data_IF_071915877060
#
_entry.id   IF_071915877060
#
_cell.length_a   1.000
_cell.length_b   1.000
_cell.length_c   1.000
_cell.angle_alpha   90.00
_cell.angle_beta   90.00
_cell.angle_gamma   90.00
#
_symmetry.space_group_name_H-M   'P 1'
#
loop_
_entity.id
_entity.type
_entity.pdbx_description
1 polymer ?
#
# COMPACT_ATOMS: atom_id res chain seq x y z
N UNK A 1 1.01 -2.86 8.87
CA UNK A 1 0.91 -4.24 8.89
C UNK A 1 -0.66 -4.73 9.48
N UNK A 2 -1.81 -4.90 8.89
CA UNK A 2 -3.07 -5.33 10.34
C UNK A 2 -2.62 -6.30 10.89
N UNK A 3 -1.81 -7.35 10.16
CA UNK A 3 -1.89 -8.87 10.75
C UNK A 3 -0.05 -8.89 10.27
N UNK A 4 0.60 -9.80 11.40
CA UNK A 4 1.62 -10.19 10.97
C UNK A 4 2.14 -11.42 9.84
N UNK A 5 3.19 -11.79 9.94
CA UNK A 5 3.73 -12.90 8.25
C UNK A 5 5.24 -13.02 8.83
N UNK A 6 5.67 -14.15 8.27
CA UNK A 6 7.13 -14.46 8.23
C UNK A 6 7.57 -14.13 6.57
N UNK A 7 6.66 -14.45 5.82
CA UNK A 7 6.79 -13.96 4.36
C UNK A 7 6.23 -13.21 3.91
N UNK A 8 6.77 -12.29 2.84
CA UNK A 8 6.15 -11.28 2.09
C UNK A 8 6.48 -11.34 0.75
N UNK A 9 5.80 -10.29 0.17
CA UNK A 9 6.08 -9.73 -1.61
C UNK A 9 5.78 -8.42 -1.46
N UNK A 10 6.35 -7.53 -2.16
CA UNK A 10 5.93 -6.26 -2.88
C UNK A 10 5.65 -6.20 -4.05
N UNK A 11 4.18 -5.01 -3.77
CA UNK A 11 3.92 -4.60 -5.15
C UNK A 11 4.13 -3.14 -5.99
N UNK A 12 4.94 -3.18 -6.68
CA UNK A 12 5.57 -2.08 -7.54
C UNK A 12 4.82 -1.52 -8.62
N UNK A 13 4.04 -0.54 -9.02
CA UNK A 13 3.14 0.02 -9.96
C UNK A 13 3.60 1.10 -10.79
N UNK A 14 3.37 0.82 -12.23
CA UNK A 14 3.27 1.96 -13.03
C UNK A 14 1.95 2.25 -13.98
N UNK A 15 0.77 1.72 -13.04
CA UNK A 15 -0.39 1.75 -13.32
C UNK A 15 -1.09 3.62 -13.93
N UNK A 16 -0.63 4.17 -13.71
CA UNK A 16 -0.74 5.64 -13.64
C UNK A 16 0.25 6.37 -14.42
N UNK A 17 1.19 6.20 -14.83
CA UNK A 17 2.47 6.20 -15.50
C UNK A 17 2.37 6.06 -16.74
N UNK A 18 3.10 7.63 -17.64
CA UNK A 18 2.70 7.14 -18.75
C UNK A 18 4.44 7.05 -19.52
N UNK A 19 5.33 7.06 -18.98
CA UNK A 19 6.67 6.59 -19.48
C UNK A 19 7.12 5.18 -18.80
N UNK A 20 8.27 4.36 -18.71
CA UNK A 20 9.04 3.24 -18.41
C UNK A 20 9.34 3.47 -17.44
N UNK A 21 8.65 3.03 -16.07
CA UNK A 21 9.44 2.87 -14.63
C UNK A 21 10.80 1.95 -14.24
N UNK A 22 11.69 2.76 -14.08
CA UNK A 22 12.75 1.83 -14.17
C UNK A 22 13.26 1.80 -12.95
N UNK A 23 13.02 0.18 -12.11
CA UNK A 23 13.41 0.23 -10.73
C UNK A 23 14.98 -0.39 -10.59
N UNK A 24 15.56 0.24 -10.36
CA UNK A 24 17.51 -0.27 -10.29
C UNK A 24 17.67 -1.08 -8.96
N UNK A 25 17.17 -0.58 -7.95
CA UNK A 25 17.25 -1.61 -7.11
C UNK A 25 15.57 -1.43 -5.85
N UNK A 26 15.97 -2.52 -5.11
CA UNK A 26 14.99 -2.16 -4.03
C UNK A 26 15.47 -3.10 -2.69
N UNK A 27 14.70 -2.69 -1.53
CA UNK A 27 14.88 -3.52 -0.30
C UNK A 27 13.56 -2.94 0.45
N UNK A 28 13.66 -3.95 1.84
CA UNK A 28 12.63 -3.91 2.70
C UNK A 28 12.84 -4.56 3.73
N UNK A 29 12.62 -3.39 5.25
CA UNK A 29 13.66 -3.35 6.32
C UNK A 29 12.40 -2.93 7.49
N UNK A 30 12.28 -3.14 8.65
CA UNK A 30 11.70 -2.50 9.58
C UNK A 30 12.34 -1.00 9.84
N UNK A 31 11.23 -0.25 9.96
CA UNK A 31 11.70 1.02 10.70
C UNK A 31 12.37 1.00 12.00
N UNK A 32 13.28 2.10 11.91
CA UNK A 32 14.01 2.63 13.15
C UNK A 32 12.59 2.54 14.40
N UNK A 33 12.40 2.42 15.22
CA UNK A 33 11.24 2.48 16.18
C UNK A 33 9.82 1.97 16.02
N UNK A 34 10.23 1.17 15.13
CA UNK A 34 8.54 0.84 13.93
C UNK A 34 8.16 2.29 14.05
N UNK A 35 8.48 3.12 13.65
CA UNK A 35 7.97 4.84 13.48
C UNK A 35 7.82 4.78 12.29
N UNK A 36 5.97 4.94 11.97
CA UNK A 36 5.92 5.46 10.25
C UNK A 36 6.46 6.77 10.10
N UNK A 37 7.21 7.00 8.77
CA UNK A 37 7.27 8.06 8.24
C UNK A 37 8.97 8.65 8.54
N UNK A 38 9.95 7.52 9.47
CA UNK A 38 10.79 7.71 9.46
C UNK A 38 12.04 7.15 8.52
N UNK A 39 12.63 8.03 8.23
CA UNK A 39 13.78 8.05 7.23
C UNK A 39 15.01 6.69 7.30
N UNK A 40 14.89 6.24 8.54
CA UNK A 40 15.60 5.44 9.33
C UNK A 40 15.62 4.02 9.14
N UNK A 41 16.15 2.63 9.13
CA UNK A 41 16.19 1.43 9.28
C UNK A 41 16.84 0.72 10.05
N UNK A 42 15.91 -0.18 10.51
CA UNK A 42 17.24 -1.00 11.22
C UNK A 42 17.91 -2.39 10.16
N UNK A 43 18.63 -1.82 9.73
CA UNK A 43 19.85 -2.01 8.71
C UNK A 43 20.19 -3.63 9.07
N UNK A 44 19.74 -4.57 10.17
CA UNK A 44 19.86 -5.78 10.32
C UNK A 44 18.74 -6.61 9.46
N UNK A 45 17.48 -5.84 9.34
CA UNK A 45 16.57 -6.53 9.38
C UNK A 45 16.30 -6.41 7.30
N UNK A 46 17.32 -5.40 6.75
CA UNK A 46 17.24 -4.97 5.91
C UNK A 46 17.22 -6.61 4.91
N UNK A 47 16.44 -6.51 3.99
CA UNK A 47 15.94 -7.73 2.61
C UNK A 47 15.75 -7.09 1.18
N UNK A 48 17.11 -7.42 0.56
CA UNK A 48 16.95 -6.74 -0.94
C UNK A 48 15.92 -7.42 -2.01
N UNK A 49 15.19 -6.71 -2.41
CA UNK A 49 13.78 -7.79 -3.12
C UNK A 49 14.67 -7.80 -4.67
N UNK A 50 14.04 -8.79 -4.94
CA UNK A 50 14.21 -9.37 -6.75
C UNK A 50 12.86 -9.35 -7.37
N UNK A 51 13.27 -9.38 -8.37
CA UNK A 51 11.98 -9.72 -9.31
C UNK A 51 11.88 -10.44 -10.57
N UNK A 52 11.56 -11.86 -9.97
CA UNK A 52 11.85 -13.00 -10.79
C UNK A 52 13.50 -13.33 -11.18
N UNK A 53 14.25 -13.08 -9.72
CA UNK A 53 15.67 -13.36 -9.84
C UNK A 53 16.41 -12.15 -10.07
N UNK A 54 16.08 -11.22 -10.92
CA UNK A 54 17.01 -9.99 -10.96
C UNK A 54 16.58 -8.88 -9.75
N UNK A 55 17.68 -9.03 -9.48
CA UNK A 55 17.33 -7.11 -8.61
C UNK A 55 16.99 -6.14 -9.06
N UNK A 56 16.56 -5.90 -10.73
CA UNK A 56 16.50 -4.67 -11.23
C UNK A 56 15.06 -5.25 -11.98
N UNK A 57 14.30 -4.00 -12.15
CA UNK A 57 13.00 -4.39 -13.54
C UNK A 57 12.64 -3.01 -13.67
N UNK A 58 11.91 -2.93 -15.13
CA UNK A 58 11.39 -2.39 -15.68
C UNK A 58 10.04 -2.39 -15.60
N UNK A 59 9.21 -1.59 -15.40
CA UNK A 59 7.37 -1.68 -15.49
C UNK A 59 7.16 -0.69 -16.70
N UNK A 60 6.71 -0.94 -17.87
CA UNK A 60 6.22 -0.59 -18.96
C UNK A 60 4.54 0.71 -18.04
N UNK A 61 4.37 1.43 -19.27
CA UNK A 61 3.27 2.29 -18.40
C UNK A 61 2.11 1.16 -18.36
N UNK A 62 1.04 0.86 -17.13
CA UNK A 62 -0.13 0.65 -16.96
C UNK A 62 0.17 -0.68 -16.46
N UNK A 63 1.83 -0.91 -15.88
CA UNK A 63 2.20 -2.64 -15.54
C UNK A 63 2.41 -2.58 -13.87
N UNK A 64 2.45 -3.66 -13.36
CA UNK A 64 2.64 -3.63 -11.81
C UNK A 64 3.52 -4.97 -11.78
N UNK A 65 4.75 -4.68 -11.18
CA UNK A 65 5.18 -5.92 -10.68
C UNK A 65 5.42 -6.71 -9.60
N UNK A 66 5.30 -8.00 -9.25
CA UNK A 66 5.57 -8.70 -7.73
C UNK A 66 6.78 -8.87 -7.45
N UNK A 67 7.66 -8.32 -6.60
CA UNK A 67 8.62 -8.76 -5.93
C UNK A 67 9.01 -10.46 -5.61
N UNK A 68 10.04 -11.19 -5.83
CA UNK A 68 9.64 -12.50 -5.54
C UNK A 68 9.63 -12.48 -3.45
N UNK A 69 9.42 -13.57 -3.13
CA UNK A 69 9.23 -13.43 -1.99
C UNK A 69 10.18 -13.70 -0.94
N UNK A 70 9.86 -13.02 -0.24
CA UNK A 70 11.52 -12.71 1.16
C UNK A 70 10.57 -12.92 2.34
N UNK A 71 11.99 -13.71 3.23
CA UNK A 71 11.44 -14.00 4.74
C UNK A 71 12.18 -12.60 5.46
N UNK A 72 10.91 -12.31 5.94
CA UNK A 72 10.94 -10.60 7.14
C UNK A 72 10.27 -11.44 8.37
N UNK A 73 10.36 -11.32 9.34
CA UNK A 73 9.23 -11.23 10.43
C UNK A 73 8.73 -9.89 10.61
N UNK A 74 7.74 -10.07 10.31
CA UNK A 74 6.61 -8.61 10.64
C UNK A 74 5.40 -8.64 11.37
N UNK A 75 5.67 -7.76 12.68
CA UNK A 75 4.77 -8.18 14.08
C UNK A 75 3.60 -7.42 12.99
N UNK A 76 2.12 -8.03 13.70
CA UNK A 76 0.57 -7.47 13.51
C UNK A 76 1.47 -6.07 14.32
N UNK A 77 0.04 -4.91 13.54
CA UNK A 77 0.23 -3.43 13.42
C UNK A 77 1.22 -2.89 13.41
N UNK A 78 2.35 -3.28 12.78
CA UNK A 78 4.05 -3.15 12.36
C UNK A 78 3.92 -2.11 11.09
N UNK A 79 5.42 -1.63 11.25
CA UNK A 79 5.25 -0.78 10.23
C UNK A 79 6.21 -1.63 9.24
N UNK A 80 6.70 -1.11 8.07
CA UNK A 80 7.57 -1.91 6.98
C UNK A 80 8.14 -0.54 6.09
N UNK A 81 9.15 -0.60 6.32
CA UNK A 81 9.97 0.47 5.28
C UNK A 81 10.50 -0.19 3.84
N UNK A 82 9.81 0.84 2.84
CA UNK A 82 10.50 0.28 1.54
C UNK A 82 11.35 1.34 0.60
N UNK A 83 12.74 1.13 0.67
CA UNK A 83 13.97 1.56 -0.50
C UNK A 83 13.99 1.27 -1.47
N UNK A 84 13.13 2.20 -2.21
CA UNK A 84 13.58 2.63 -3.95
C UNK A 84 14.21 2.64 -4.61
N UNK A 85 15.10 2.89 -5.57
CA UNK A 85 16.50 3.55 -6.57
C UNK A 85 16.01 2.70 -7.54
N UNK A 86 15.82 4.85 -8.28
CA UNK A 86 15.45 4.79 -9.75
C UNK A 86 16.37 5.40 -10.36
N UNK A 87 17.54 4.71 -10.73
CA UNK A 87 19.07 5.32 -11.22
C UNK A 87 18.74 6.75 -12.17
N UNK A 88 18.13 6.32 -13.13
CA UNK A 88 17.31 7.64 -14.28
C UNK A 88 15.98 8.11 -14.06
N UNK A 89 15.34 7.40 -12.88
CA UNK A 89 14.16 7.94 -12.68
C UNK A 89 12.87 7.83 -13.79
N UNK A 90 12.00 7.90 -13.49
CA UNK A 90 10.78 8.01 -14.45
C UNK A 90 10.44 9.68 -14.90
N UNK A 91 10.76 9.42 -16.66
CA UNK A 91 10.03 11.11 -16.96
C UNK A 91 9.12 11.36 -16.65
N UNK A 92 8.50 12.68 -17.00
CA UNK A 92 7.39 13.49 -17.04
C UNK A 92 7.12 13.57 -15.34
N UNK A 93 5.62 13.74 -15.37
CA UNK A 93 4.81 14.09 -13.89
C UNK A 93 3.89 13.26 -13.53
N UNK A 94 3.58 12.40 -14.68
CA UNK A 94 2.44 11.40 -14.41
C UNK A 94 3.23 10.10 -13.99
N UNK A 95 2.93 10.35 -12.66
CA UNK A 95 3.62 8.69 -11.76
C UNK A 95 2.62 8.06 -10.85
N UNK A 96 2.70 6.79 -11.14
CA UNK A 96 1.67 6.27 -9.38
C UNK A 96 1.71 6.74 -8.23
N UNK A 97 1.11 7.42 -7.25
CA UNK A 97 1.44 7.47 -6.23
C UNK A 97 0.18 7.65 -5.23
N UNK A 98 0.34 7.90 -3.73
CA UNK A 98 -0.75 8.20 -2.61
C UNK A 98 -0.97 9.76 -2.40
N UNK A 99 -1.10 10.72 -3.00
CA UNK A 99 -0.49 11.71 -2.25
C UNK A 99 -1.19 11.96 -1.10
N UNK A 100 -2.67 11.43 -0.81
CA UNK A 100 -3.17 11.38 0.90
C UNK A 100 -2.66 10.28 1.70
N UNK A 101 -1.04 10.10 1.72
CA UNK A 101 -1.04 8.88 2.60
C UNK A 101 -0.27 9.09 3.50
N UNK A 102 -0.46 10.62 4.53
CA UNK A 102 -0.25 10.87 5.31
C UNK A 102 0.91 10.32 6.32
N UNK A 103 2.00 10.22 5.70
CA UNK A 103 2.99 9.23 5.44
C UNK A 103 4.37 10.20 5.11
N UNK A 104 5.15 10.45 5.82
CA UNK A 104 6.59 11.01 5.12
C UNK A 104 7.57 9.75 4.49
N UNK A 105 7.43 10.35 2.93
CA UNK A 105 8.70 9.43 2.24
C UNK A 105 10.23 10.28 2.60
N UNK A 106 11.22 9.53 2.19
CA UNK A 106 12.45 10.26 2.16
C UNK A 106 13.44 10.43 0.61
N UNK A 107 14.18 10.98 0.26
CA UNK A 107 14.65 10.93 -0.44
C UNK A 107 15.78 11.24 -0.68
N UNK A 108 16.94 10.39 -1.55
CA UNK A 108 18.31 11.13 -1.23
C UNK A 108 18.56 10.76 -2.81
N UNK A 109 19.70 11.59 -3.53
CA UNK A 109 20.25 10.81 -4.68
C UNK A 109 21.07 9.86 -4.76
N UNK A 110 21.32 9.11 -5.61
CA UNK A 110 22.31 8.13 -5.20
C UNK A 110 21.26 6.90 -4.65
N UNK A 111 22.36 5.57 -5.03
CA UNK A 111 21.91 4.33 -4.35
C UNK A 111 21.82 4.16 -3.27
N UNK A 112 21.10 4.65 -2.35
CA UNK A 112 20.74 4.52 -0.76
C UNK A 112 19.90 3.37 -0.25
N UNK A 113 19.60 2.26 -1.05
CA UNK A 113 18.22 1.43 -0.79
C UNK A 113 18.67 0.28 0.89
N UNK A 114 19.89 0.46 1.03
CA UNK A 114 20.51 -0.32 2.27
C UNK A 114 20.77 0.61 2.89
N UNK A 115 21.11 1.64 3.25
CA UNK A 115 21.42 3.08 3.99
C UNK A 115 20.84 2.98 5.23
N UNK A 116 21.33 3.31 6.46
CA UNK A 116 20.92 3.13 7.89
C UNK A 116 19.65 4.76 7.48
N UNK A 117 19.60 5.47 7.34
CA UNK A 117 19.17 6.90 6.93
C UNK A 117 18.93 7.39 5.97
N UNK A 118 18.06 8.30 5.67
CA UNK A 118 17.73 8.86 3.90
C UNK A 118 17.37 10.26 4.53
N UNK A 119 18.07 11.23 4.54
CA UNK A 119 17.88 12.93 4.98
C UNK A 119 17.80 13.79 3.74
N UNK A 120 18.08 13.84 2.57
CA UNK A 120 17.89 14.82 1.98
C UNK A 120 17.28 15.95 1.91
N UNK A 121 15.99 14.97 1.45
CA UNK A 121 14.56 15.72 0.86
C UNK A 121 13.45 14.51 1.52
N UNK A 122 12.02 15.35 1.50
CA UNK A 122 10.79 14.96 1.97
C UNK A 122 9.48 15.07 1.42
N UNK A 123 9.01 14.33 1.85
CA UNK A 123 7.29 14.58 0.88
C UNK A 123 6.19 13.64 1.29
N UNK A 124 4.97 13.77 1.62
CA UNK A 124 4.07 12.97 2.69
C UNK A 124 3.04 12.25 1.74
N UNK A 125 3.70 11.81 0.94
CA UNK A 125 3.28 10.90 -0.62
C UNK A 125 4.19 9.51 -0.35
N UNK A 126 2.92 8.56 -0.87
CA UNK A 126 3.73 7.20 -1.09
C UNK A 126 3.72 7.11 -2.86
N UNK A 127 4.64 6.51 -3.31
CA UNK A 127 5.02 6.32 -4.74
C UNK A 127 5.25 5.21 -4.97
N UNK A 128 4.83 4.39 -6.11
CA UNK A 128 5.20 3.29 -6.77
C UNK A 128 4.30 2.20 -6.19
N UNK A 129 4.75 1.71 -4.48
CA UNK A 129 4.36 0.85 -4.03
C UNK A 129 2.60 0.67 -3.54
N UNK A 130 2.26 -0.26 -4.15
CA UNK A 130 0.67 -0.65 -4.20
C UNK A 130 0.53 -1.53 -2.80
N UNK A 131 1.09 -2.24 -2.80
CA UNK A 131 0.60 -3.64 -1.88
C UNK A 131 2.10 -3.87 -1.17
N UNK A 132 1.99 -4.92 0.30
CA UNK A 132 2.48 -6.07 0.69
C UNK A 132 1.68 -7.00 0.81
N UNK A 133 1.95 -8.06 0.27
CA UNK A 133 1.14 -9.54 0.45
C UNK A 133 2.17 -10.26 1.01
N UNK A 134 1.21 -11.39 1.89
CA UNK A 134 1.46 -12.13 2.79
C UNK A 134 1.87 -13.25 2.82
N UNK A 135 2.24 -14.21 3.30
CA UNK A 135 1.80 -15.60 3.35
C UNK A 135 1.01 -16.05 4.93
N UNK A 136 -0.10 -16.20 4.59
CA UNK A 136 -1.08 -16.60 5.82
C UNK A 136 -1.26 -17.78 5.67
N UNK A 137 -1.82 -18.17 7.09
CA UNK A 137 -2.76 -19.64 7.30
C UNK A 137 -3.68 -19.59 6.45
N UNK A 138 -4.36 -20.14 6.29
CA UNK A 138 -5.72 -20.46 5.49
C UNK A 138 -7.19 -19.91 5.85
N UNK A 139 -7.33 -19.99 6.98
CA UNK A 139 -7.83 -19.36 8.30
C UNK A 139 -8.14 -18.05 8.16
N UNK A 140 -6.78 -16.98 7.57
CA UNK A 140 -6.71 -16.09 7.77
C UNK A 140 -7.80 -15.50 6.17
N UNK A 141 -8.53 -13.80 6.46
CA UNK A 141 -9.10 -13.45 5.41
C UNK A 141 -8.80 -11.59 5.08
N UNK A 142 -9.03 -11.61 4.17
CA UNK A 142 -8.90 -9.98 3.82
C UNK A 142 -10.59 -9.18 3.82
N UNK A 143 -10.46 -8.36 4.46
CA UNK A 143 -11.34 -7.42 4.97
C UNK A 143 -10.66 -6.02 3.75
N UNK A 144 -11.54 -5.52 2.78
CA UNK A 144 -10.99 -4.74 1.49
C UNK A 144 -12.10 -3.47 2.02
N UNK A 145 -11.55 -1.90 2.06
CA UNK A 145 -12.32 -1.36 2.55
C UNK A 145 -11.87 -0.18 1.35
N UNK A 146 -12.99 0.49 0.97
CA UNK A 146 -13.23 0.92 -0.13
C UNK A 146 -14.18 2.25 0.18
N UNK A 147 -13.39 3.47 -0.37
CA UNK A 147 -14.19 4.89 -0.22
C UNK A 147 -13.23 6.15 -0.65
N UNK A 148 -14.22 7.14 0.28
CA UNK A 148 -13.53 8.87 0.07
C UNK A 148 -12.37 8.52 0.75
N UNK A 149 -12.21 10.10 1.15
CA UNK A 149 -11.34 10.80 2.00
C UNK A 149 -11.19 10.25 3.39
N UNK A 150 -12.52 10.28 3.83
CA UNK A 150 -12.87 10.62 5.08
C UNK A 150 -11.97 8.90 5.28
N UNK A 151 -12.21 7.30 4.74
CA UNK A 151 -12.33 6.63 4.81
C UNK A 151 -10.53 6.33 4.62
N UNK A 152 -10.08 6.93 3.71
CA UNK A 152 -8.39 7.22 3.26
C UNK A 152 -7.93 7.81 4.62
N UNK A 153 -8.07 8.14 5.30
CA UNK A 153 -7.56 8.99 6.58
C UNK A 153 -7.86 10.50 6.98
N UNK A 154 -8.64 10.90 6.24
CA UNK A 154 -9.18 12.40 6.20
C UNK A 154 -9.44 12.80 7.89
N UNK A 155 -8.24 13.75 8.88
CA UNK A 155 -8.52 14.04 10.25
C UNK A 155 -7.42 13.30 11.11
N UNK A 156 -6.75 12.42 10.14
CA UNK A 156 -5.63 11.81 10.80
C UNK A 156 -4.47 12.06 11.01
N UNK A 157 -3.14 12.26 11.80
CA UNK A 157 -2.29 12.94 12.07
C UNK A 157 -1.47 12.09 11.28
N UNK A 158 -0.65 12.93 10.43
CA UNK A 158 0.58 12.37 9.85
C UNK A 158 1.71 11.38 10.88
N UNK A 159 1.92 10.89 10.49
CA UNK A 159 3.17 9.63 11.14
C UNK A 159 2.63 8.74 12.42
N UNK A 160 1.59 8.79 12.19
CA UNK A 160 1.01 7.80 13.30
C UNK A 160 -0.53 7.16 13.12
N UNK A 161 -0.62 6.47 12.06
CA UNK A 161 -1.37 5.26 11.71
C UNK A 161 -2.58 5.58 13.09
N UNK A 162 -3.54 6.71 12.52
CA UNK A 162 -4.50 6.85 13.78
C UNK A 162 -5.24 7.25 12.79
N UNK A 163 -5.50 6.23 11.67
CA UNK A 163 -7.19 6.35 10.62
C UNK A 163 -7.83 5.66 10.98
N UNK A 164 -9.09 5.83 11.37
CA UNK A 164 -10.44 4.70 11.81
C UNK A 164 -9.98 3.21 11.05
N UNK A 165 -9.61 2.84 10.19
CA UNK A 165 -8.95 2.03 9.56
C UNK A 165 -7.77 0.95 10.55
N UNK A 166 -7.43 1.93 10.99
CA UNK A 166 -6.22 1.49 12.04
C UNK A 166 -6.59 1.03 13.43
N UNK A 167 -7.58 2.01 13.82
CA UNK A 167 -8.29 1.48 15.13
C UNK A 167 -8.60 -0.16 14.62
N UNK A 168 -9.54 0.12 13.63
CA UNK A 168 -10.44 -1.26 13.13
C UNK A 168 -9.14 -2.46 13.16
N UNK A 169 -8.04 -2.47 12.93
CA UNK A 169 -6.99 -3.35 12.49
C UNK A 169 -6.88 -3.87 14.21
N UNK A 170 -6.46 -2.65 14.63
CA UNK A 170 -6.07 -2.90 16.32
C UNK A 170 -6.97 -3.37 17.32
N UNK A 171 -8.59 -2.80 16.73
CA UNK A 171 -9.50 -4.11 17.76
C UNK A 171 -9.73 -5.55 17.37
N UNK A 172 -9.56 -5.59 15.57
CA UNK A 172 -9.97 -7.04 15.46
C UNK A 172 -8.55 -7.72 16.02
N UNK A 173 -7.29 -7.50 16.64
CA UNK A 173 -6.44 -7.79 16.81
C UNK A 173 -6.72 -8.34 18.49
N UNK A 174 -7.39 -7.50 19.15
CA UNK A 174 -7.40 -7.21 20.67
C UNK A 174 -8.61 -7.98 21.04
N UNK A 175 -9.57 -8.26 20.28
CA UNK A 175 -10.67 -8.55 20.31
C UNK A 175 -10.49 -10.29 19.90
N UNK A 176 -9.14 -10.65 19.79
CA UNK A 176 -8.71 -12.47 19.53
C UNK A 176 -9.46 -12.69 17.88
N UNK A 177 -9.84 -11.86 17.01
CA UNK A 177 -9.56 -11.53 16.01
C UNK A 177 -8.87 -11.36 14.73
N UNK A 178 -7.20 -12.12 15.23
CA UNK A 178 -6.48 -11.64 14.55
C UNK A 178 -5.64 -12.00 13.15
N UNK A 179 -6.89 -13.11 12.88
CA UNK A 179 -7.09 -13.93 11.47
C UNK A 179 -7.74 -12.76 10.50
N UNK A 180 -8.01 -11.64 10.71
CA UNK A 180 -8.71 -10.76 9.60
C UNK A 180 -7.79 -9.63 9.41
N UNK A 181 -7.36 -9.44 8.27
CA UNK A 181 -6.78 -8.54 7.83
C UNK A 181 -7.33 -7.16 7.51
N UNK A 182 -6.86 -6.19 7.23
CA UNK A 182 -8.01 -4.82 6.96
C UNK A 182 -6.52 -4.46 5.58
N UNK A 183 -7.47 -4.12 4.78
CA UNK A 183 -6.47 -3.68 3.35
C UNK A 183 -7.32 -2.44 2.82
N UNK A 184 -6.94 -1.06 3.55
CA UNK A 184 -7.62 0.04 3.27
C UNK A 184 -6.92 0.46 1.53
N UNK A 185 -8.10 0.37 0.71
CA UNK A 185 -7.80 1.16 -0.28
C UNK A 185 -9.12 1.94 -0.85
N UNK A 186 -9.67 3.20 0.07
CA UNK A 186 -10.06 4.10 0.00
C UNK A 186 -8.96 5.53 -0.81
N UNK A 187 -9.26 6.44 -1.34
CA UNK A 187 -8.84 7.22 -2.13
C UNK A 187 -9.51 8.59 -2.12
N UNK A 188 -8.75 9.99 -1.73
CA UNK A 188 -9.48 10.90 -1.16
C UNK A 188 -9.61 11.63 -2.59
N UNK A 189 -11.00 12.23 -2.22
CA UNK A 189 -12.04 12.45 -3.48
C UNK A 189 -12.23 11.55 -4.33
N UNK A 190 -12.18 10.02 -4.30
CA UNK A 190 -13.11 9.03 -5.16
C UNK A 190 -14.82 9.96 -5.03
N UNK A 191 -15.20 9.11 -6.45
CA UNK A 191 -16.56 8.76 -6.51
C UNK A 191 -16.70 7.89 -7.07
N UNK A 192 -18.64 6.87 -6.76
CA UNK A 192 -18.56 5.65 -7.20
C UNK A 192 -18.91 5.85 -8.20
N UNK A 193 -19.41 6.76 -8.97
CA UNK A 193 -19.82 6.53 -10.70
C UNK A 193 -18.86 7.11 -11.50
N UNK A 194 -18.82 8.68 -11.74
CA UNK A 194 -17.90 8.95 -12.21
C UNK A 194 -17.60 10.49 -12.02
N UNK A 195 -16.29 10.73 -12.42
CA UNK A 195 -15.72 12.14 -12.26
C UNK A 195 -14.56 11.85 -10.64
N UNK A 196 -14.53 12.55 -10.06
CA UNK A 196 -13.22 12.75 -8.86
C UNK A 196 -12.39 13.13 -9.16
N UNK A 197 -11.15 12.78 -8.18
CA UNK A 197 -9.71 13.28 -8.81
C UNK A 197 -8.81 12.04 -9.51
N UNK A 198 -9.30 10.82 -9.66
CA UNK A 198 -8.94 9.87 -10.48
C UNK A 198 -9.71 9.05 -10.90
N UNK A 199 -9.65 7.88 -11.47
CA UNK A 199 -10.89 6.42 -11.59
C UNK A 199 -12.05 6.48 -10.79
N UNK A 200 -12.77 6.46 -10.98
CA UNK A 200 -14.30 6.47 -10.50
C UNK A 200 -14.03 4.87 -9.63
N UNK A 201 -14.90 4.61 -8.68
CA UNK A 201 -15.00 3.24 -7.94
C UNK A 201 -15.43 2.16 -8.82
N UNK A 202 -16.35 2.00 -9.60
CA UNK A 202 -16.86 1.07 -10.79
C UNK A 202 -15.66 1.00 -11.47
N UNK A 203 -14.70 1.95 -12.29
CA UNK A 203 -13.68 1.05 -12.91
C UNK A 203 -12.68 0.71 -12.38
N UNK A 204 -12.59 1.09 -11.06
CA UNK A 204 -11.29 0.63 -10.12
C UNK A 204 -11.56 -0.63 -9.11
N UNK A 205 -12.78 -0.93 -8.83
CA UNK A 205 -13.23 -2.34 -7.49
C UNK A 205 -12.81 -3.58 -7.78
N UNK A 206 -12.68 -3.76 -9.20
CA UNK A 206 -11.69 -5.12 -9.66
C UNK A 206 -10.14 -5.71 -9.23
N UNK A 207 -9.72 -4.09 -9.69
CA UNK A 207 -8.17 -4.11 -9.00
C UNK A 207 -7.58 -3.74 -7.52
N UNK A 208 -8.77 -2.94 -6.80
CA UNK A 208 -8.79 -2.75 -5.45
C UNK A 208 -9.12 -3.20 -4.53
N UNK A 209 -10.14 -4.38 -4.99
CA UNK A 209 -10.77 -5.05 -4.22
C UNK A 209 -10.22 -6.19 -4.95
N UNK A 210 -11.03 -6.91 -5.66
CA UNK A 210 -11.39 -8.37 -6.09
C UNK A 210 -9.80 -9.04 -6.56
N UNK A 211 -8.77 -8.24 -6.85
CA UNK A 211 -7.85 -8.73 -7.32
C UNK A 211 -6.77 -8.45 -5.89
N UNK A 212 -7.01 -8.22 -5.11
CA UNK A 212 -6.38 -8.24 -3.53
C UNK A 212 -6.21 -9.65 -2.91
N UNK A 213 -4.62 -9.78 -2.83
CA UNK A 213 -4.47 -11.36 -2.29
C UNK A 213 -5.17 -11.70 -1.12
N UNK A 214 -6.14 -13.17 -0.77
CA UNK A 214 -6.83 -13.27 0.06
C UNK A 214 -8.04 -12.49 0.27
N UNK A 215 -8.71 -11.91 -0.39
CA UNK A 215 -9.96 -10.80 -0.24
C UNK A 215 -11.12 -12.10 0.32
N UNK A 216 -11.99 -11.62 0.95
CA UNK A 216 -13.26 -12.15 1.07
C UNK A 216 -14.24 -11.41 1.64
N UNK A 217 -13.92 -10.12 2.03
CA UNK A 217 -15.58 -8.95 1.88
C UNK A 217 -15.19 -7.71 1.47
N UNK A 218 -15.49 -7.09 1.46
CA UNK A 218 -15.61 -5.68 0.85
C UNK A 218 -16.71 -4.51 1.99
N UNK A 219 -15.79 -3.77 2.42
CA UNK A 219 -16.39 -2.83 2.58
C UNK A 219 -16.54 -1.71 2.40
N UNK A 220 -17.84 -0.62 1.95
CA UNK A 220 -17.62 0.72 0.93
C UNK A 220 -18.05 1.54 2.84
N UNK A 221 -17.48 2.40 2.80
CA UNK A 221 -18.01 3.75 3.38
C UNK A 221 -18.99 4.45 2.60
N UNK A 222 -19.88 4.99 3.47
CA UNK A 222 -21.16 6.35 3.16
C UNK A 222 -19.94 7.38 2.29
N UNK A 223 -20.29 7.43 1.24
CA UNK A 223 -19.61 8.38 -0.09
C UNK A 223 -20.31 9.70 0.52
N UNK A 224 -20.45 10.09 1.71
CA UNK A 224 -21.23 11.59 1.73
C UNK A 224 -20.72 12.96 1.45
N UNK A 225 -20.49 12.96 0.44
CA UNK A 225 -19.83 14.54 0.19
C UNK A 225 -20.26 14.79 -1.44
N UNK A 226 -20.48 13.84 -2.49
CA UNK A 226 -20.03 13.73 -3.96
C UNK A 226 -21.52 13.20 -4.40
N UNK A 227 -21.41 11.88 -4.13
CA UNK A 227 -23.02 11.23 -4.64
C UNK A 227 -23.75 10.36 -3.19
N UNK A 228 -25.12 10.92 -3.77
CA UNK A 228 -25.95 9.93 -2.14
C UNK A 228 -26.79 9.03 -3.10
N UNK A 229 -25.74 7.98 -2.21
CA UNK A 229 -26.65 6.55 -2.10
C UNK A 229 -26.10 5.27 -1.33
N UNK A 230 -26.62 4.39 -0.28
CA UNK A 230 -25.80 3.52 0.26
C UNK A 230 -26.26 2.51 0.00
N UNK A 231 -25.04 1.71 -0.88
CA UNK A 231 -25.62 0.14 -0.89
C UNK A 231 -23.91 -0.60 -0.31
N UNK A 232 -25.03 -1.83 0.16
CA UNK A 232 -24.10 -2.78 1.28
C UNK A 232 -23.89 -3.84 -0.07
N UNK A 233 -22.78 -3.73 -0.44
CA UNK A 233 -22.54 -4.70 -1.67
C UNK A 233 -22.46 -6.26 -1.27
N UNK A 234 -23.11 -6.97 -1.47
CA UNK A 234 -23.13 -8.44 -0.94
C UNK A 234 -22.67 -9.06 -2.93
N UNK A 235 -21.47 -9.39 -2.41
CA UNK A 235 -20.61 -9.37 -4.26
C UNK A 235 -21.07 -11.47 -4.11
N UNK A 236 -21.62 -11.97 -2.97
CA UNK A 236 -21.81 -13.82 -3.11
C UNK A 236 -23.30 -13.78 -4.57
N UNK A 237 -23.77 -12.51 -4.77
CA UNK A 237 -24.90 -12.93 -5.99
C UNK A 237 -24.84 -12.73 -7.47
N UNK A 238 -23.19 -12.79 -8.25
CA UNK A 238 -23.27 -12.17 -9.52
C UNK A 238 -21.85 -13.23 -9.59
N UNK A 239 -22.89 -15.08 -9.66
CA UNK A 239 -22.28 -16.14 -10.27
C UNK A 239 -22.84 -15.94 -11.75
N UNK A 240 -22.78 -15.59 -13.14
CA UNK A 240 -22.51 -16.09 -14.87
C UNK A 240 -21.37 -14.98 -15.49
#
# INVERSE_FOLDING_TARGET
MSIGAETIRVRISNTFGQTDLPITAASVAQPAQDSAGTGQIETATSRQLRFNGSTSVILPPGTTAYSDPINIKISPLSNVALSVYTERGQLGSKITGHPGSRTTSWMQIGDHVNATSISEASTRHWYFATGVDVWAPKDHFLVVLLGDSITDGRGSDDDRNNRWSDFLAANLQNSGLSHVAVNNQAAGGNAVLKGGLGPPLLERYHRDALQQAGWQSVWSSKEGGNEASTQRMDLKQWDV
#
